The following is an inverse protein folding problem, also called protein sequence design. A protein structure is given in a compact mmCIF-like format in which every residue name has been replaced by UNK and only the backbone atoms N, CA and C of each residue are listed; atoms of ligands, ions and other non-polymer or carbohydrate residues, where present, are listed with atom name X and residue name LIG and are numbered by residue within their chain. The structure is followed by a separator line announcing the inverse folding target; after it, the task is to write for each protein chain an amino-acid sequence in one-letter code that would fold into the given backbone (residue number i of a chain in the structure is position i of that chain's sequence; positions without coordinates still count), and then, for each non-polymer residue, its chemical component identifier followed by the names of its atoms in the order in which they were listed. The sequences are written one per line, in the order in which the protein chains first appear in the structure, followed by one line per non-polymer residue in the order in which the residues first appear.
data_IF_244581012962
#
_entry.id   IF_244581012962
#
_cell.length_a   1.000
_cell.length_b   1.000
_cell.length_c   1.000
_cell.angle_alpha   90.00
_cell.angle_beta   90.00
_cell.angle_gamma   90.00
#
_symmetry.space_group_name_H-M   'P 1'
#
loop_
_entity.id
_entity.type
_entity.pdbx_description
1 polymer ?
#
# COMPACT_ATOMS: atom_id res chain seq x y z
N UNK A 1 14.03 4.14 26.56
CA UNK A 1 12.88 4.08 26.13
C UNK A 1 13.40 3.49 24.84
N UNK A 2 12.71 2.27 24.49
CA UNK A 2 13.37 1.70 23.07
C UNK A 2 12.25 2.51 21.80
N UNK A 3 12.64 2.49 20.80
CA UNK A 3 12.12 3.40 19.90
C UNK A 3 11.07 2.08 18.84
N UNK A 4 11.74 0.78 19.01
CA UNK A 4 10.36 -0.60 18.91
C UNK A 4 9.96 -1.16 20.11
N UNK A 5 9.03 -0.97 20.58
CA UNK A 5 8.53 -1.76 21.79
C UNK A 5 8.97 -3.42 21.68
N UNK A 6 8.67 -3.91 20.75
CA UNK A 6 8.51 -5.60 20.64
C UNK A 6 9.56 -6.20 20.00
N UNK A 7 10.94 -5.86 20.00
CA UNK A 7 12.09 -6.33 19.57
C UNK A 7 13.16 -5.66 20.39
N UNK A 8 12.90 -4.32 20.93
CA UNK A 8 13.87 -3.70 21.88
C UNK A 8 14.93 -3.18 20.98
N UNK A 9 14.63 -2.99 19.95
CA UNK A 9 15.51 -2.04 18.72
C UNK A 9 16.34 -3.60 18.39
N UNK A 10 16.35 -4.66 18.95
CA UNK A 10 16.91 -5.57 18.36
C UNK A 10 16.78 -5.65 16.65
N UNK A 11 15.97 -5.36 15.87
CA UNK A 11 15.39 -5.61 14.81
C UNK A 11 15.26 -7.36 14.42
N UNK A 12 15.03 -7.97 15.73
CA UNK A 12 14.76 -9.46 15.53
C UNK A 12 13.42 -10.41 16.71
N UNK A 13 13.01 -11.06 16.62
CA UNK A 13 11.54 -11.53 17.50
C UNK A 13 12.05 -13.36 17.23
N UNK A 14 12.41 -13.74 18.40
CA UNK A 14 12.44 -15.01 17.79
C UNK A 14 13.46 -15.68 16.52
N UNK A 15 14.29 -14.95 16.32
CA UNK A 15 15.36 -15.39 15.12
C UNK A 15 14.51 -14.65 14.00
N UNK A 16 13.37 -14.53 13.85
CA UNK A 16 12.14 -13.84 12.42
C UNK A 16 12.90 -12.26 12.44
N UNK A 17 13.07 -11.35 11.34
CA UNK A 17 13.22 -9.97 10.70
C UNK A 17 11.43 -9.53 12.19
N UNK A 18 11.80 -8.25 12.57
CA UNK A 18 10.69 -7.86 12.87
C UNK A 18 10.35 -6.42 12.37
N UNK A 19 9.01 -6.25 12.60
CA UNK A 19 8.29 -5.28 11.19
C UNK A 19 9.40 -3.87 11.54
N UNK A 20 9.92 -3.63 12.43
CA UNK A 20 11.00 -2.60 12.79
C UNK A 20 11.66 -2.33 11.82
N UNK A 21 12.50 -3.45 11.30
CA UNK A 21 13.34 -4.29 10.89
C UNK A 21 13.27 -4.28 9.21
N UNK A 22 12.05 -4.98 8.82
CA UNK A 22 11.83 -4.68 7.51
C UNK A 22 11.56 -3.37 7.35
N UNK A 23 10.58 -2.49 8.03
CA UNK A 23 10.72 -1.15 7.23
C UNK A 23 11.95 -0.11 7.34
N UNK A 24 12.54 -0.58 8.31
CA UNK A 24 14.07 0.47 7.80
C UNK A 24 14.86 -0.11 6.47
N UNK A 25 14.95 -1.82 6.01
CA UNK A 25 15.29 -1.98 4.86
C UNK A 25 14.68 -1.56 3.79
N UNK A 26 13.12 -1.30 3.82
CA UNK A 26 12.35 -0.71 2.82
C UNK A 26 12.46 0.56 2.46
N UNK A 27 12.62 1.44 3.32
CA UNK A 27 12.87 2.87 3.58
C UNK A 27 14.38 3.21 3.02
N UNK A 28 15.31 2.24 3.29
CA UNK A 28 16.80 2.48 3.11
C UNK A 28 17.07 2.00 1.42
N UNK A 29 16.06 0.96 1.08
CA UNK A 29 16.44 0.22 -0.29
C UNK A 29 15.59 0.97 -1.68
N UNK A 30 14.08 1.66 -1.20
CA UNK A 30 13.18 1.97 -2.44
C UNK A 30 13.30 3.79 -1.84
N UNK A 31 14.30 4.66 -1.22
CA UNK A 31 13.92 6.04 -1.01
C UNK A 31 12.40 6.22 -0.34
N UNK A 32 11.67 5.45 0.65
CA UNK A 32 10.18 5.84 0.81
C UNK A 32 10.06 6.93 1.91
N UNK A 33 11.37 7.10 2.33
CA UNK A 33 11.52 8.18 3.42
C UNK A 33 10.76 8.91 3.17
N UNK A 34 9.84 9.76 1.80
CA UNK A 34 9.30 10.81 1.67
C UNK A 34 7.56 10.48 2.18
N UNK A 35 6.88 8.85 1.83
CA UNK A 35 5.96 8.73 1.76
C UNK A 35 5.30 9.30 3.97
N UNK A 36 6.65 9.04 4.73
CA UNK A 36 6.09 9.39 6.10
C UNK A 36 5.07 11.00 5.99
N UNK A 37 5.72 11.39 5.41
CA UNK A 37 5.82 12.84 5.42
C UNK A 37 3.71 13.37 5.01
N UNK A 38 3.35 12.55 3.73
CA UNK A 38 2.24 12.51 2.93
C UNK A 38 1.74 11.73 3.99
N UNK A 39 2.07 10.74 4.55
CA UNK A 39 0.91 10.10 5.95
C UNK A 39 0.89 10.83 6.91
N UNK A 40 1.10 12.05 7.35
CA UNK A 40 1.19 12.48 8.14
C UNK A 40 -0.13 13.96 7.92
N UNK A 41 -0.21 14.07 6.31
CA UNK A 41 -1.29 14.88 6.40
C UNK A 41 -2.53 14.12 5.72
N UNK A 42 -2.52 12.52 4.74
CA UNK A 42 -3.22 12.27 3.90
C UNK A 42 -3.39 10.57 4.72
N UNK A 43 -4.37 10.71 5.50
CA UNK A 43 -4.69 9.99 6.47
C UNK A 43 -6.08 10.27 7.22
N UNK A 44 -6.94 9.06 8.23
CA UNK A 44 -8.48 9.31 8.55
C UNK A 44 -8.59 10.71 9.26
N UNK A 45 -7.90 11.00 9.76
CA UNK A 45 -8.38 12.43 10.44
C UNK A 45 -8.75 13.24 10.02
N UNK A 46 -7.60 13.26 8.52
CA UNK A 46 -8.14 14.19 7.72
C UNK A 46 -8.99 14.48 6.64
N UNK A 47 -9.34 12.96 6.47
CA UNK A 47 -10.49 13.15 5.08
C UNK A 47 -11.69 13.64 5.66
N UNK A 48 -11.88 14.71 4.61
CA UNK A 48 -13.10 15.54 4.26
C UNK A 48 -13.83 14.57 3.60
N UNK A 49 -15.61 14.68 4.12
CA UNK A 49 -16.83 13.97 3.42
C UNK A 49 -16.87 15.28 2.77
N UNK A 50 -16.96 17.06 3.38
CA UNK A 50 -17.58 17.68 2.97
C UNK A 50 -17.29 18.34 0.96
N UNK A 51 -16.15 17.72 0.33
CA UNK A 51 -15.45 17.11 -0.70
C UNK A 51 -17.08 16.91 -2.03
N UNK A 52 -17.83 15.62 -0.88
CA UNK A 52 -18.49 14.57 -1.91
C UNK A 52 -19.77 14.88 -2.09
N UNK A 53 -20.36 15.44 -3.22
CA UNK A 53 -22.07 15.61 -3.31
C UNK A 53 -23.22 14.42 -2.45
N UNK A 54 -24.00 15.13 -1.68
CA UNK A 54 -25.14 14.37 -1.52
C UNK A 54 -26.33 14.14 -2.43
N UNK A 55 -26.55 15.31 -3.28
CA UNK A 55 -27.48 15.43 -4.08
C UNK A 55 -27.70 14.60 -4.96
N UNK A 56 -26.57 14.14 -6.09
CA UNK A 56 -26.34 13.55 -7.42
C UNK A 56 -26.22 12.30 -6.80
N UNK A 57 -27.21 11.48 -7.11
CA UNK A 57 -27.09 9.99 -6.86
C UNK A 57 -26.39 9.37 -8.83
N UNK A 58 -25.61 8.29 -8.49
CA UNK A 58 -25.04 7.36 -9.23
C UNK A 58 -26.29 6.81 -10.13
N UNK A 59 -26.60 6.64 -11.57
CA UNK A 59 -27.84 5.75 -11.56
C UNK A 59 -27.48 4.27 -11.88
N UNK A 60 -26.68 3.85 -12.08
CA UNK A 60 -25.95 2.72 -12.09
C UNK A 60 -26.12 2.42 -10.13
N UNK A 61 -26.05 2.68 -9.70
CA UNK A 61 -25.27 2.05 -7.90
C UNK A 61 -26.55 2.75 -7.06
N UNK A 62 -27.37 3.88 -7.40
CA UNK A 62 -28.19 5.13 -6.66
C UNK A 62 -27.51 5.62 -5.24
N UNK A 63 -26.55 5.17 -5.56
CA UNK A 63 -25.64 6.00 -4.52
C UNK A 63 -24.86 7.59 -4.95
N UNK A 64 -24.74 8.48 -3.92
CA UNK A 64 -24.48 9.68 -3.82
C UNK A 64 -22.41 9.26 -3.99
N UNK A 65 -22.00 10.54 -4.37
CA UNK A 65 -20.82 10.15 -4.11
C UNK A 65 -20.28 10.23 -2.59
N UNK A 66 -21.03 11.17 -1.80
CA UNK A 66 -20.84 11.02 -0.24
C UNK A 66 -21.33 9.86 0.26
N UNK A 67 -22.22 9.39 0.04
CA UNK A 67 -22.39 7.50 0.39
C UNK A 67 -21.49 7.04 -0.24
N UNK A 68 -20.94 6.69 -1.38
CA UNK A 68 -20.03 6.17 -1.80
C UNK A 68 -18.46 6.18 -1.54
N UNK A 69 -18.29 7.35 -0.65
CA UNK A 69 -16.96 7.62 -0.09
C UNK A 69 -17.15 6.98 1.49
N UNK A 70 -18.51 7.42 2.28
CA UNK A 70 -18.93 6.45 3.48
C UNK A 70 -18.10 5.47 3.51
N UNK A 71 -19.09 3.91 2.15
CA UNK A 71 -18.97 2.82 1.87
C UNK A 71 -17.32 2.57 1.76
N UNK A 72 -16.65 3.48 1.14
CA UNK A 72 -15.22 3.28 0.50
C UNK A 72 -14.56 3.56 2.22
N UNK A 73 -14.88 4.25 3.21
CA UNK A 73 -13.92 4.12 4.27
C UNK A 73 -14.13 3.59 5.34
N UNK A 74 -15.63 2.82 5.37
CA UNK A 74 -15.95 1.98 6.01
C UNK A 74 -15.27 0.41 5.72
N UNK A 75 -15.18 0.68 4.34
CA UNK A 75 -14.72 -1.12 3.81
C UNK A 75 -12.83 -0.69 3.65
N UNK A 76 -12.31 0.39 4.01
CA UNK A 76 -10.89 0.48 4.54
C UNK A 76 -10.52 0.21 5.95
N UNK A 77 -11.67 0.31 6.59
CA UNK A 77 -11.32 0.23 8.15
C UNK A 77 -11.46 -1.80 8.43
N UNK A 78 -12.61 -2.38 7.54
CA UNK A 78 -12.72 -3.86 7.77
C UNK A 78 -11.57 -4.33 6.53
N UNK A 79 -11.14 -3.61 5.95
CA UNK A 79 -9.36 -4.06 5.68
C UNK A 79 -8.62 -4.23 6.37
N UNK A 80 -8.75 -3.56 7.04
CA UNK A 80 -7.53 -3.55 8.22
C UNK A 80 -7.62 -3.94 9.48
N UNK A 81 -9.09 -3.26 10.00
CA UNK A 81 -9.56 -4.73 11.65
C UNK A 81 -9.25 -6.20 11.04
N UNK A 82 -9.14 -6.68 9.96
CA UNK A 82 -9.23 -8.17 9.44
C UNK A 82 -8.23 -8.18 9.13
N UNK A 83 -6.89 -7.63 8.62
CA UNK A 83 -5.99 -7.69 8.29
C UNK A 83 -4.66 -9.17 8.72
N UNK A 84 -5.29 -9.44 9.91
CA UNK A 84 -4.05 -10.42 10.52
C UNK A 84 -4.99 -12.03 9.96
N UNK A 85 -6.17 -11.75 10.01
CA UNK A 85 -7.25 -12.79 9.72
C UNK A 85 -7.32 -13.68 8.33
N UNK A 86 -7.47 -12.58 7.40
CA UNK A 86 -7.61 -13.57 5.78
C UNK A 86 -7.10 -12.55 4.98
N UNK A 87 -5.91 -12.97 4.44
CA UNK A 87 -5.13 -12.48 3.20
C UNK A 87 -6.81 -11.79 2.22
N UNK A 88 -6.95 -10.79 1.80
CA UNK A 88 -7.22 -10.12 1.08
C UNK A 88 -6.85 -9.04 0.02
N UNK A 89 -7.37 -8.58 -0.79
CA UNK A 89 -6.52 -7.13 -1.55
C UNK A 89 -7.56 -6.34 -1.59
N UNK A 90 -7.10 -4.98 -1.81
CA UNK A 90 -8.07 -3.96 -1.74
C UNK A 90 -8.05 -2.92 -2.70
N UNK A 91 -8.91 -3.29 -3.46
CA UNK A 91 -8.93 -2.07 -5.15
C UNK A 91 -9.74 -1.08 -5.18
N UNK A 92 -8.85 0.21 -5.03
CA UNK A 92 -9.67 1.31 -5.61
C UNK A 92 -9.67 1.52 -7.00
N UNK A 93 -10.80 2.05 -7.38
CA UNK A 93 -11.04 1.97 -9.02
C UNK A 93 -12.36 3.29 -8.79
N UNK A 94 -12.12 4.27 -9.67
CA UNK A 94 -13.36 5.12 -10.13
C UNK A 94 -12.13 6.46 -10.96
N UNK A 95 -13.09 7.49 -11.38
CA UNK A 95 -11.99 8.51 -12.28
C UNK A 95 -11.03 9.43 -10.96
N UNK A 96 -10.34 10.17 -12.20
CA UNK A 96 -9.57 10.95 -11.11
C UNK A 96 -9.75 11.81 -10.29
N UNK A 97 -9.36 12.36 -8.95
CA UNK A 97 -10.02 12.96 -7.93
C UNK A 97 -10.30 12.30 -7.02
N UNK A 98 -11.34 11.35 -7.13
CA UNK A 98 -12.18 11.14 -6.48
C UNK A 98 -11.37 10.74 -4.84
N UNK A 99 -10.27 10.81 -4.94
CA UNK A 99 -9.97 10.34 -3.32
C UNK A 99 -8.96 8.88 -3.27
N UNK A 100 -9.38 8.40 -4.65
CA UNK A 100 -8.70 6.65 -4.33
C UNK A 100 -7.03 6.86 -3.65
N UNK A 101 -5.99 7.38 -4.17
CA UNK A 101 -4.69 7.74 -3.66
C UNK A 101 -4.59 8.48 -1.85
N UNK A 102 -5.69 8.74 -1.67
CA UNK A 102 -5.65 9.67 -0.48
C UNK A 102 -6.18 8.31 0.74
N UNK A 103 -7.27 7.66 0.26
CA UNK A 103 -7.85 6.49 1.14
C UNK A 103 -7.01 5.33 0.90
N UNK A 104 -5.99 5.47 0.09
CA UNK A 104 -4.99 4.18 -0.11
C UNK A 104 -4.06 4.82 0.99
N UNK A 105 -3.60 5.89 0.92
CA UNK A 105 -2.45 6.57 2.17
C UNK A 105 -2.83 6.52 3.51
N UNK A 106 -4.48 6.38 3.54
CA UNK A 106 -5.28 6.34 5.32
C UNK A 106 -4.71 4.91 5.32
N UNK A 107 -4.75 3.61 4.64
CA UNK A 107 -4.85 2.52 5.17
C UNK A 107 -3.47 2.39 5.13
N UNK A 108 -2.55 2.61 4.39
CA UNK A 108 -1.25 2.24 4.58
C UNK A 108 -0.39 3.55 6.02
N UNK A 109 -1.18 4.11 6.21
CA UNK A 109 -0.71 4.80 7.48
C UNK A 109 -0.94 3.87 8.48
N UNK A 110 -2.32 3.81 9.10
CA UNK A 110 -3.09 2.89 9.80
C UNK A 110 -1.81 1.83 9.78
N UNK A 111 -1.72 1.08 9.17
CA UNK A 111 -1.07 -0.52 8.97
C UNK A 111 0.30 -0.48 9.38
N UNK A 112 1.04 0.79 9.32
CA UNK A 112 2.34 1.53 9.38
C UNK A 112 1.98 1.67 11.08
N UNK A 113 1.22 1.82 12.08
CA UNK A 113 1.13 2.53 12.88
C UNK A 113 1.08 1.35 13.94
N UNK A 114 0.38 0.28 13.61
CA UNK A 114 0.08 -1.03 13.50
C UNK A 114 1.25 -1.95 13.86
N UNK A 115 2.09 -1.34 13.35
CA UNK A 115 3.57 -1.79 13.28
C UNK A 115 3.72 -3.29 11.68
N UNK A 116 2.91 -2.82 11.02
CA UNK A 116 3.05 -3.72 9.83
C UNK A 116 4.43 -2.74 8.81
N UNK A 117 4.60 -4.09 7.71
CA UNK A 117 6.21 -3.27 7.41
C UNK A 117 4.92 -2.87 6.10
N UNK A 118 5.05 -1.41 5.19
CA UNK A 118 4.66 -1.31 3.97
C UNK A 118 5.54 -0.59 3.10
N UNK A 119 5.35 -1.29 1.74
CA UNK A 119 6.32 -0.53 0.38
C UNK A 119 4.99 0.03 -0.21
N UNK A 120 5.34 1.20 -0.92
CA UNK A 120 4.52 1.89 -1.64
C UNK A 120 4.61 2.34 -3.40
N UNK A 121 4.96 1.88 -4.11
CA UNK A 121 5.13 2.44 -5.17
C UNK A 121 4.10 2.85 -6.51
N UNK A 122 4.00 3.58 -7.37
CA UNK A 122 3.58 3.77 -8.56
C UNK A 122 3.64 2.94 -9.06
N UNK A 123 2.80 2.15 -10.49
CA UNK A 123 2.76 0.90 -10.98
C UNK A 123 4.44 0.93 -11.55
N UNK A 124 4.24 1.84 -12.37
CA UNK A 124 5.81 2.53 -13.22
C UNK A 124 6.96 2.10 -12.83
N UNK A 125 7.29 2.63 -11.16
CA UNK A 125 8.18 1.87 -10.43
C UNK A 125 8.37 0.71 -10.14
N UNK A 126 7.36 0.36 -9.71
CA UNK A 126 7.38 -1.14 -9.16
C UNK A 126 7.51 -2.00 -10.31
N UNK A 127 6.95 -2.11 -11.77
CA UNK A 127 7.36 -2.83 -12.88
C UNK A 127 8.90 -2.27 -13.44
N UNK A 128 9.35 -1.20 -12.97
CA UNK A 128 10.86 -1.06 -13.64
C UNK A 128 11.51 -2.00 -12.53
N UNK A 129 11.69 -1.64 -10.95
CA UNK A 129 12.22 -2.98 -10.09
C UNK A 129 12.20 -4.33 -10.73
N UNK A 130 10.65 -5.00 -10.70
CA UNK A 130 10.77 -6.24 -11.26
C UNK A 130 11.29 -6.37 -12.69
N UNK A 131 11.28 -5.35 -13.40
CA UNK A 131 12.15 -5.80 -14.52
C UNK A 131 13.78 -5.95 -14.46
N UNK A 132 14.15 -5.16 -13.53
CA UNK A 132 15.77 -5.13 -13.22
C UNK A 132 15.94 -6.12 -12.66
N UNK A 133 15.41 -6.60 -11.73
CA UNK A 133 15.28 -7.49 -10.94
C UNK A 133 15.33 -9.73 -11.64
N UNK A 134 14.55 -9.53 -12.38
CA UNK A 134 14.22 -10.52 -13.28
C UNK A 134 15.58 -10.51 -14.52
N UNK A 135 16.39 -9.59 -15.21
CA UNK A 135 16.92 -9.37 -16.34
C UNK A 135 18.68 -9.33 -15.65
N UNK A 136 18.56 -8.75 -14.84
CA UNK A 136 19.97 -8.05 -14.25
C UNK A 136 20.82 -8.97 -13.28
N UNK A 137 20.38 -10.20 -12.90
CA UNK A 137 20.82 -11.47 -12.05
C UNK A 137 21.84 -10.67 -11.24
N UNK A 138 21.53 -9.44 -10.89
CA UNK A 138 22.40 -8.88 -9.36
C UNK A 138 22.18 -9.43 -8.00
N UNK A 139 22.79 -9.75 -7.50
CA UNK A 139 22.49 -10.01 -6.20
C UNK A 139 21.95 -8.95 -5.16
N UNK A 140 22.23 -7.67 -5.11
CA UNK A 140 20.96 -6.63 -4.94
C UNK A 140 19.53 -6.45 -5.38
N UNK A 141 19.76 -6.87 -6.77
CA UNK A 141 18.53 -6.58 -7.48
C UNK A 141 17.52 -8.20 -7.17
N UNK A 142 17.93 -9.54 -7.31
CA UNK A 142 17.44 -10.04 -6.24
C UNK A 142 17.05 -9.96 -4.72
N UNK A 143 17.93 -9.31 -4.03
CA UNK A 143 17.37 -9.04 -2.79
C UNK A 143 16.14 -8.04 -2.70
N UNK A 144 15.86 -7.32 -3.64
CA UNK A 144 15.33 -6.14 -3.77
C UNK A 144 14.21 -6.79 -4.47
N UNK A 145 14.00 -7.56 -5.17
CA UNK A 145 12.61 -8.46 -5.76
C UNK A 145 11.60 -9.26 -4.50
N UNK A 146 13.13 -9.98 -3.51
CA UNK A 146 12.18 -10.67 -2.30
C UNK A 146 11.77 -9.79 -1.47
N UNK A 147 12.48 -8.84 -1.20
CA UNK A 147 11.69 -7.67 -0.23
C UNK A 147 10.53 -7.20 -0.74
N UNK A 148 9.99 -7.07 -2.09
CA UNK A 148 8.88 -6.56 -2.16
C UNK A 148 7.60 -7.85 -1.62
N UNK A 149 8.25 -9.18 -1.58
CA UNK A 149 6.97 -10.20 -1.46
C UNK A 149 6.88 -10.50 0.12
N UNK A 150 8.28 -9.98 0.66
CA UNK A 150 8.24 -10.22 2.05
C UNK A 150 8.10 -8.68 2.95
N UNK A 151 7.21 -7.96 2.60
CA UNK A 151 6.34 -7.02 3.17
C UNK A 151 5.17 -7.35 3.50
N UNK A 152 4.29 -6.82 4.42
CA UNK A 152 3.32 -6.84 4.88
C UNK A 152 2.20 -6.54 4.20
N UNK A 153 2.33 -5.30 3.68
CA UNK A 153 1.66 -4.46 2.64
C UNK A 153 2.51 -3.77 1.55
N UNK A 154 1.97 -4.29 0.36
CA UNK A 154 2.40 -3.76 -0.97
C UNK A 154 1.08 -2.77 -1.76
N UNK A 155 1.59 -1.21 -1.85
CA UNK A 155 0.96 -0.69 -2.35
C UNK A 155 1.15 -0.34 -3.93
N UNK A 156 0.24 -0.48 -4.50
CA UNK A 156 0.60 0.06 -6.17
C UNK A 156 -0.61 0.82 -6.68
N UNK A 157 0.19 1.66 -6.93
CA UNK A 157 -0.51 3.07 -7.20
C UNK A 157 -0.59 3.87 -8.64
N UNK A 158 -2.11 4.61 -9.08
CA UNK A 158 -2.13 4.85 -10.24
C UNK A 158 -1.42 3.46 -11.48
N UNK A 159 -1.96 2.35 -11.01
CA UNK A 159 -2.25 1.54 -11.67
C UNK A 159 -3.20 1.38 -13.33
N UNK A 160 -2.48 1.20 -14.42
CA UNK A 160 -3.22 1.55 -15.92
C UNK A 160 -2.17 2.42 -16.37
N UNK A 161 -1.06 3.10 -15.87
CA UNK A 161 -1.00 4.03 -16.69
C UNK A 161 0.66 3.67 -17.40
N UNK A 162 1.04 2.24 -16.79
CA UNK A 162 2.35 1.37 -17.31
C UNK A 162 1.78 0.88 -18.85
N UNK A 163 2.95 0.72 -19.72
CA UNK A 163 2.89 -0.37 -20.83
C UNK A 163 2.49 -1.83 -20.59
N UNK A 164 1.03 -1.94 -21.12
CA UNK A 164 0.52 -3.52 -20.54
C UNK A 164 1.04 -4.36 -21.91
N UNK A 165 1.61 -5.31 -21.23
CA UNK A 165 2.41 -6.28 -21.67
C UNK A 165 2.63 -7.81 -20.91
N UNK A 166 3.06 -8.91 -21.20
CA UNK A 166 2.81 -10.53 -20.88
C UNK A 166 3.86 -10.32 -19.91
N UNK A 167 4.95 -9.62 -19.96
CA UNK A 167 5.49 -9.51 -18.62
C UNK A 167 4.94 -8.77 -17.48
N UNK A 168 4.62 -7.63 -17.41
CA UNK A 168 3.97 -6.81 -16.53
C UNK A 168 2.63 -7.12 -16.16
N UNK A 169 1.54 -7.80 -17.22
CA UNK A 169 0.31 -8.71 -16.63
C UNK A 169 1.10 -10.12 -15.67
N UNK A 170 1.88 -10.86 -15.64
CA UNK A 170 2.40 -11.65 -15.31
C UNK A 170 2.85 -11.78 -13.73
N UNK A 171 3.56 -10.05 -13.83
CA UNK A 171 4.42 -9.38 -12.31
C UNK A 171 3.35 -8.86 -11.60
N UNK A 172 2.15 -8.57 -12.43
CA UNK A 172 0.75 -8.09 -10.98
C UNK A 172 0.21 -9.08 -10.90
N UNK A 173 0.03 -10.39 -11.35
CA UNK A 173 -0.73 -11.56 -11.27
C UNK A 173 -0.18 -12.19 -9.76
N UNK A 174 1.29 -12.09 -9.83
CA UNK A 174 2.22 -12.71 -8.92
C UNK A 174 1.94 -11.95 -7.71
N UNK A 175 2.03 -10.63 -7.58
CA UNK A 175 2.03 -9.40 -6.63
C UNK A 175 0.72 -9.82 -6.16
N UNK A 176 -0.49 -9.94 -6.77
CA UNK A 176 -1.63 -10.06 -6.22
C UNK A 176 -2.36 -11.81 -5.59
N UNK A 177 -1.68 -12.75 -5.99
CA UNK A 177 -1.60 -14.10 -5.35
C UNK A 177 -0.79 -14.00 -4.34
N UNK A 178 0.55 -13.66 -4.15
CA UNK A 178 1.58 -13.56 -3.11
C UNK A 178 0.72 -13.21 -1.56
#
# INVERSE_FOLDING_TARGET
VYTCPDCKDSGYIDGKKCHCFKQAIINTVYAQSNIRQILRIENFDNFRYDFYSKEEKNPLTGLSSYETAQKAVRECHYFIDDFDHKPKNLLFYGKTGVGKTFLTNCVAKELLDHGYSVIYFTAFQLFDILSKGVFEKDSDAIATHQNIFDCDLLVIDDLGTELINSFTSSQLFLCVNE
#
